data_IF_212577169639
#
_entry.id   IF_212577169639
#
_cell.length_a   1.000
_cell.length_b   1.000
_cell.length_c   1.000
_cell.angle_alpha   90.00
_cell.angle_beta   90.00
_cell.angle_gamma   90.00
#
_symmetry.space_group_name_H-M   'P 1'
#
loop_
_entity.id
_entity.type
_entity.pdbx_description
1 polymer ?
#
# COMPACT_ATOMS: atom_id res chain seq x y z
N UNK A 1 14.78 7.79 -9.33
CA UNK A 1 12.91 7.40 -8.58
C UNK A 1 12.59 6.09 -9.06
N UNK A 2 12.14 5.23 -8.63
CA UNK A 2 11.53 3.60 -8.86
C UNK A 2 9.98 3.08 -8.37
N UNK A 3 9.95 2.30 -8.90
CA UNK A 3 8.80 1.38 -7.93
C UNK A 3 9.32 0.28 -8.00
N UNK A 4 8.22 -0.58 -6.95
CA UNK A 4 8.22 -1.47 -6.25
C UNK A 4 7.22 -1.96 -6.79
N UNK A 5 6.66 -3.37 -7.21
CA UNK A 5 4.85 -3.96 -7.09
C UNK A 5 5.37 -5.50 -7.20
N UNK A 6 3.80 -6.14 -6.51
CA UNK A 6 3.84 -7.56 -7.20
C UNK A 6 4.26 -8.11 -8.38
N UNK A 7 5.12 -9.15 -8.19
CA UNK A 7 5.56 -9.81 -9.96
C UNK A 7 4.09 -9.82 -10.34
N UNK A 8 4.16 -10.53 -11.85
CA UNK A 8 3.53 -10.35 -12.87
C UNK A 8 2.47 -11.72 -12.13
N UNK A 9 1.02 -12.03 -11.90
CA UNK A 9 0.45 -13.19 -11.63
C UNK A 9 -0.34 -13.77 -12.41
N UNK A 10 -1.05 -14.89 -12.81
CA UNK A 10 -1.96 -15.54 -13.49
C UNK A 10 -3.19 -15.14 -13.00
N UNK A 11 -3.98 -14.22 -13.71
CA UNK A 11 -5.51 -13.88 -13.13
C UNK A 11 -6.38 -14.82 -14.07
N UNK A 12 -7.37 -14.60 -13.24
CA UNK A 12 -8.76 -15.06 -14.08
C UNK A 12 -8.78 -16.88 -13.81
N UNK A 13 -9.60 -16.86 -14.70
CA UNK A 13 -10.22 -18.48 -14.92
C UNK A 13 -9.34 -19.04 -16.29
N UNK A 14 -8.97 -17.75 -17.39
CA UNK A 14 -8.38 -18.38 -18.26
C UNK A 14 -7.04 -18.18 -17.61
N UNK A 15 -6.29 -18.07 -16.57
CA UNK A 15 -5.17 -17.68 -16.26
C UNK A 15 -4.12 -16.76 -16.99
N UNK A 16 -4.75 -15.67 -17.37
CA UNK A 16 -3.86 -14.65 -18.30
C UNK A 16 -2.85 -14.07 -17.72
N UNK A 17 -1.43 -14.02 -18.12
CA UNK A 17 -0.36 -13.52 -16.94
C UNK A 17 -0.69 -12.02 -17.46
N UNK A 18 -0.57 -11.34 -15.57
CA UNK A 18 -1.30 -9.80 -16.05
C UNK A 18 -0.32 -9.29 -14.99
N UNK A 19 0.33 -7.75 -15.56
CA UNK A 19 0.65 -6.83 -14.87
C UNK A 19 0.04 -5.97 -13.73
N UNK A 20 0.64 -5.81 -12.61
CA UNK A 20 0.08 -4.41 -11.14
C UNK A 20 -0.35 -3.46 -12.55
N UNK A 21 -1.67 -3.07 -11.82
CA UNK A 21 -2.32 -1.78 -12.32
C UNK A 21 -0.85 -0.82 -11.88
N UNK A 22 -0.02 -0.76 -11.07
CA UNK A 22 0.80 0.09 -10.88
C UNK A 22 2.35 -0.11 -11.45
N UNK A 23 2.45 -1.29 -12.06
CA UNK A 23 3.43 -1.33 -13.69
C UNK A 23 3.36 -1.08 -14.48
N UNK A 24 1.78 -1.10 -14.94
CA UNK A 24 1.54 -0.22 -15.82
C UNK A 24 1.63 0.79 -15.78
N UNK A 25 1.59 1.23 -14.91
CA UNK A 25 1.36 3.14 -15.05
C UNK A 25 2.54 3.45 -14.74
N UNK A 26 3.20 2.99 -14.17
CA UNK A 26 4.80 2.99 -14.40
C UNK A 26 5.77 3.07 -15.30
N UNK A 27 5.64 2.25 -16.57
CA UNK A 27 5.59 2.08 -17.50
C UNK A 27 5.09 3.20 -18.66
N UNK A 28 4.45 4.02 -18.67
CA UNK A 28 3.79 4.67 -19.11
C UNK A 28 5.05 5.96 -18.89
N UNK A 29 5.25 6.11 -17.80
CA UNK A 29 5.92 7.49 -17.74
C UNK A 29 7.36 6.94 -17.37
N UNK A 30 8.24 5.92 -18.36
CA UNK A 30 9.09 5.09 -18.45
C UNK A 30 10.14 4.97 -16.75
N UNK A 31 8.85 4.78 -15.66
CA UNK A 31 9.91 4.53 -14.55
C UNK A 31 10.35 3.28 -14.40
N UNK A 32 11.70 3.25 -13.47
CA UNK A 32 12.05 1.70 -13.19
C UNK A 32 10.92 0.76 -12.37
N UNK A 33 10.80 -0.18 -13.07
CA UNK A 33 10.20 -1.06 -12.14
C UNK A 33 10.47 -1.99 -11.41
N UNK A 34 10.88 -2.70 -10.02
CA UNK A 34 11.57 -3.92 -9.38
C UNK A 34 10.59 -4.73 -9.03
N UNK A 35 10.19 -6.04 -9.31
CA UNK A 35 9.41 -7.45 -9.01
C UNK A 35 10.15 -8.12 -8.22
N UNK A 36 10.34 -7.86 -6.97
CA UNK A 36 10.84 -9.15 -6.59
C UNK A 36 9.71 -10.19 -5.77
N UNK A 37 10.18 -11.33 -5.91
CA UNK A 37 9.15 -12.25 -5.55
C UNK A 37 8.43 -12.11 -4.20
N UNK A 38 10.02 -11.89 -2.90
CA UNK A 38 9.95 -12.18 -1.83
C UNK A 38 10.48 -10.53 -1.34
N UNK A 39 10.73 -9.43 -1.25
CA UNK A 39 11.24 -7.89 -0.54
C UNK A 39 12.11 -8.14 0.18
N UNK A 40 11.59 -9.19 0.91
CA UNK A 40 12.09 -9.84 2.80
C UNK A 40 13.53 -10.67 2.03
N UNK A 41 13.33 -11.10 1.09
CA UNK A 41 14.95 -11.70 0.62
C UNK A 41 15.92 -11.57 -0.18
N UNK A 42 15.21 -10.75 -1.34
CA UNK A 42 15.39 -10.09 -2.25
C UNK A 42 15.08 -8.23 -2.69
N UNK A 43 15.89 -7.49 -1.66
CA UNK A 43 16.00 -5.77 -1.63
C UNK A 43 17.08 -5.22 -2.26
N UNK A 44 18.22 -5.68 -2.61
CA UNK A 44 19.27 -5.06 -2.76
C UNK A 44 18.85 -3.78 -4.05
N UNK A 45 18.16 -4.51 -5.06
CA UNK A 45 17.76 -3.47 -5.67
C UNK A 45 16.94 -1.85 -5.76
N UNK A 46 16.38 -2.10 -4.70
CA UNK A 46 16.05 -1.26 -3.97
C UNK A 46 16.46 -0.25 -3.13
N UNK A 47 17.29 -0.70 -2.56
CA UNK A 47 18.82 0.26 -1.62
C UNK A 47 19.52 0.31 -2.48
N UNK A 48 19.47 -0.25 -3.93
CA UNK A 48 20.71 0.60 -5.22
C UNK A 48 19.88 1.70 -5.75
N UNK A 49 18.53 1.73 -5.55
CA UNK A 49 17.83 3.25 -5.69
C UNK A 49 18.42 4.24 -5.25
N UNK A 50 18.84 3.91 -3.62
CA UNK A 50 19.49 5.35 -2.67
C UNK A 50 18.07 6.17 -2.24
N UNK A 51 16.83 5.80 -2.00
CA UNK A 51 15.61 6.62 -2.13
C UNK A 51 16.13 7.55 -0.76
N UNK A 52 15.63 8.50 -1.04
CA UNK A 52 15.62 9.65 0.52
C UNK A 52 14.16 9.45 0.73
N UNK A 53 13.22 8.95 -0.24
CA UNK A 53 11.57 8.57 0.91
C UNK A 53 10.98 7.40 0.28
N UNK A 54 10.53 6.59 0.98
CA UNK A 54 9.60 5.49 0.80
C UNK A 54 7.98 5.45 0.93
N UNK A 55 7.62 5.40 -0.23
CA UNK A 55 5.87 5.75 -0.19
C UNK A 55 5.49 4.11 -0.10
N UNK A 56 4.38 3.69 0.53
CA UNK A 56 4.24 2.16 0.11
C UNK A 56 2.41 2.49 0.44
N UNK A 57 1.79 2.08 -0.59
CA UNK A 57 0.48 1.69 -0.82
C UNK A 57 -0.40 0.19 -1.48
N UNK A 58 -0.60 -0.74 -0.18
CA UNK A 58 -1.43 -1.59 -0.39
C UNK A 58 -0.10 -2.67 -0.90
N UNK A 59 1.04 -2.46 -0.45
CA UNK A 59 2.29 -3.62 -1.58
C UNK A 59 1.62 -5.06 -1.10
N UNK A 60 1.43 -5.41 0.29
CA UNK A 60 1.04 -7.15 0.24
C UNK A 60 2.11 -7.84 0.78
N UNK A 61 3.37 -7.16 1.23
CA UNK A 61 4.18 -7.94 1.68
C UNK A 61 5.03 -7.25 2.97
N UNK A 62 5.55 -7.68 3.56
CA UNK A 62 6.03 -7.24 5.08
C UNK A 62 7.91 -6.61 4.13
N UNK A 63 7.92 -5.24 4.16
CA UNK A 63 8.88 -4.92 4.35
C UNK A 63 10.55 -4.62 5.12
N UNK A 64 11.40 -5.51 4.86
CA UNK A 64 12.26 -5.66 5.67
C UNK A 64 12.88 -4.41 6.41
N UNK A 65 13.15 -4.34 7.79
CA UNK A 65 13.85 -3.12 8.86
C UNK A 65 15.04 -2.52 7.36
N UNK A 66 16.06 -3.28 6.72
CA UNK A 66 16.87 -2.60 5.73
C UNK A 66 17.05 -2.02 5.26
N UNK A 67 14.94 -1.82 4.52
CA UNK A 67 14.67 -1.30 3.55
C UNK A 67 13.93 -0.37 4.45
N UNK A 68 13.12 -0.59 5.61
CA UNK A 68 12.64 0.49 6.32
C UNK A 68 13.67 1.67 6.97
N UNK A 69 15.03 1.61 6.69
CA UNK A 69 15.82 2.61 7.78
C UNK A 69 16.82 2.83 6.62
N UNK A 70 16.11 2.29 5.50
CA UNK A 70 17.16 2.91 4.08
C UNK A 70 17.48 4.57 3.74
N UNK A 71 15.72 5.24 3.71
CA UNK A 71 16.14 6.35 3.32
C UNK A 71 15.86 7.37 4.63
N UNK A 72 16.53 8.13 4.35
CA UNK A 72 17.14 9.81 5.18
C UNK A 72 15.77 10.30 5.70
N UNK A 73 14.72 10.23 5.11
CA UNK A 73 13.11 10.29 5.39
C UNK A 73 12.31 9.60 5.58
N UNK A 74 12.66 8.11 6.15
CA UNK A 74 12.00 7.22 6.46
C UNK A 74 10.84 6.76 5.62
N UNK A 75 10.13 5.99 5.60
CA UNK A 75 8.90 5.14 5.29
C UNK A 75 8.00 5.39 5.71
N UNK A 76 7.25 5.43 4.45
CA UNK A 76 5.67 6.07 4.72
C UNK A 76 4.28 4.98 3.92
N UNK A 77 3.60 4.91 5.04
CA UNK A 77 2.51 4.16 4.73
C UNK A 77 1.41 4.36 4.36
N UNK A 78 0.32 5.04 3.28
CA UNK A 78 -0.89 5.16 3.16
C UNK A 78 -1.97 3.60 3.39
N UNK A 79 -2.75 4.16 4.42
CA UNK A 79 -3.49 2.94 4.93
C UNK A 79 -5.03 3.62 5.40
N UNK A 80 -6.15 2.53 4.51
CA UNK A 80 -7.30 2.42 3.88
C UNK A 80 -8.28 2.27 5.21
N UNK A 81 -7.87 3.39 6.69
CA UNK A 81 -8.31 3.06 7.34
C UNK A 81 -8.26 4.67 8.50
N UNK A 82 -9.00 4.70 9.54
CA UNK A 82 -9.04 5.90 10.27
C UNK A 82 -7.79 5.00 11.66
N UNK A 83 -6.78 5.23 11.33
CA UNK A 83 -5.90 4.68 12.72
C UNK A 83 -6.40 5.36 14.04
N UNK A 84 -6.22 4.21 14.95
CA UNK A 84 -5.95 3.00 15.43
C UNK A 84 -6.60 1.84 14.72
N UNK A 85 -8.01 1.95 14.60
CA UNK A 85 -9.40 1.14 13.85
C UNK A 85 -8.53 0.49 12.77
N UNK A 86 -9.02 -0.76 12.49
CA UNK A 86 -8.71 -1.68 11.52
C UNK A 86 -7.46 -1.50 10.75
N UNK A 87 -6.29 -1.77 11.45
CA UNK A 87 -5.38 -2.55 11.37
C UNK A 87 -5.53 -3.34 10.56
N UNK A 88 -4.26 -4.16 10.00
CA UNK A 88 -3.98 -5.18 8.45
C UNK A 88 -4.57 -4.76 7.85
N UNK A 89 -5.26 -6.29 7.32
CA UNK A 89 -5.71 -6.01 5.65
C UNK A 89 -7.19 -6.04 5.49
N UNK A 90 -7.98 -5.61 4.61
CA UNK A 90 -9.27 -5.26 4.35
C UNK A 90 -10.07 -4.34 5.66
N UNK A 91 -9.40 -3.27 5.51
CA UNK A 91 -9.87 -1.99 6.93
C UNK A 91 -10.98 -1.60 5.86
N UNK A 92 -11.21 -1.30 4.87
CA UNK A 92 -12.18 -1.01 4.36
C UNK A 92 -13.90 -1.97 4.27
N UNK A 93 -13.53 -2.85 3.75
CA UNK A 93 -14.53 -3.96 4.25
C UNK A 93 -14.71 -3.98 5.58
N UNK A 94 -14.18 -4.04 6.42
CA UNK A 94 -14.39 -4.16 8.05
C UNK A 94 -15.22 -3.30 8.89
N UNK A 95 -14.79 -1.49 8.54
CA UNK A 95 -15.77 -0.62 8.19
C UNK A 95 -17.13 -0.74 7.58
N UNK A 96 -17.01 -1.42 6.70
CA UNK A 96 -18.31 -1.39 6.09
C UNK A 96 -19.45 -2.44 6.82
N UNK A 97 -18.94 -3.94 7.01
CA UNK A 97 -19.45 -5.04 7.44
C UNK A 97 -20.09 -4.52 9.28
N UNK A 98 -19.00 -3.07 9.67
CA UNK A 98 -19.19 -2.88 11.37
C UNK A 98 -20.55 -2.03 11.57
N UNK A 99 -21.04 -1.39 10.07
CA UNK A 99 -21.93 -0.41 10.12
C UNK A 99 -20.87 1.16 10.48
N UNK A 100 -19.97 1.21 10.34
CA UNK A 100 -19.46 2.31 10.26
C UNK A 100 -20.18 3.25 9.77
N UNK A 101 -20.35 4.66 10.44
CA UNK A 101 -20.56 6.16 9.32
C UNK A 101 -19.73 7.15 8.72
N UNK A 102 -18.33 6.23 8.43
CA UNK A 102 -16.84 7.05 8.39
C UNK A 102 -16.22 5.84 8.36
N UNK A 103 -15.10 6.19 7.55
CA UNK A 103 -13.88 5.35 7.14
C UNK A 103 -12.82 6.86 6.46
N UNK A 104 -12.10 6.27 6.20
CA UNK A 104 -10.72 7.56 5.80
C UNK A 104 -9.70 6.86 5.70
N UNK A 105 -8.33 7.55 4.81
CA UNK A 105 -6.88 7.26 5.03
C UNK A 105 -6.15 7.76 5.89
N UNK A 106 -4.99 7.30 6.48
CA UNK A 106 -4.25 7.61 7.64
C UNK A 106 -2.85 7.58 6.82
N UNK A 107 -2.53 8.49 6.61
CA UNK A 107 -0.83 8.59 6.28
C UNK A 107 0.04 8.35 7.55
N UNK A 108 1.31 7.48 7.74
CA UNK A 108 1.59 6.99 8.71
C UNK A 108 2.89 6.79 8.53
N UNK A 109 4.31 6.94 9.49
CA UNK A 109 5.14 6.57 9.32
C UNK A 109 5.27 4.34 9.40
N UNK A 110 6.01 3.96 8.69
CA UNK A 110 6.19 2.76 8.75
C UNK A 110 6.88 1.95 9.89
N UNK A 111 6.74 1.21 10.91
CA UNK A 111 7.16 0.38 11.82
C UNK A 111 7.52 -1.10 11.72
N UNK A 112 8.52 -1.36 12.51
CA UNK A 112 8.56 -3.08 12.46
C UNK A 112 7.50 -4.04 12.90
N UNK A 113 6.16 -3.10 13.41
CA UNK A 113 4.88 -3.37 14.00
C UNK A 113 4.13 -2.96 12.70
N UNK A 114 3.16 -3.83 12.54
CA UNK A 114 2.58 -3.61 11.26
C UNK A 114 1.23 -1.85 11.75
N UNK A 115 1.34 -1.18 10.87
CA UNK A 115 -0.06 -0.09 11.54
C UNK A 115 0.40 0.79 12.75
N UNK A 116 1.58 0.25 13.40
CA UNK A 116 1.57 1.31 14.55
C UNK A 116 2.42 1.93 14.45
N UNK A 117 3.24 2.89 13.62
CA UNK A 117 4.00 3.82 13.51
C UNK A 117 3.51 5.19 13.22
N UNK A 118 3.59 6.31 13.84
CA UNK A 118 3.40 7.55 14.36
C UNK A 118 2.50 8.26 12.59
N UNK A 119 1.45 8.50 13.15
CA UNK A 119 0.70 9.37 12.27
C UNK A 119 0.92 10.51 11.84
N UNK A 120 1.15 11.01 10.78
CA UNK A 120 1.49 12.15 9.92
C UNK A 120 0.26 13.01 9.62
N UNK A 121 -1.09 12.12 8.51
CA UNK A 121 -1.99 12.63 8.55
C UNK A 121 -3.34 11.93 8.25
N UNK A 122 -4.65 12.03 8.60
CA UNK A 122 -5.44 11.41 8.38
C UNK A 122 -6.93 12.31 8.02
N UNK A 123 -7.17 11.59 6.81
CA UNK A 123 -8.47 12.36 6.16
C UNK A 123 -9.52 11.75 6.28
N UNK A 124 -11.09 11.77 6.88
CA UNK A 124 -12.07 11.06 6.65
C UNK A 124 -13.22 11.38 5.39
N UNK A 125 -13.69 9.94 4.95
CA UNK A 125 -15.27 10.38 4.10
C UNK A 125 -15.94 9.72 5.13
N UNK A 126 -17.52 9.88 4.71
CA UNK A 126 -18.68 9.49 5.34
C UNK A 126 -18.89 7.79 4.42
N UNK A 127 -19.60 7.00 4.99
CA UNK A 127 -20.01 6.00 4.47
C UNK A 127 -21.70 5.61 4.76
N UNK A 128 -22.19 6.03 3.61
CA UNK A 128 -23.69 5.76 3.92
C UNK A 128 -24.56 4.64 3.66
N UNK A 129 -25.56 4.80 3.87
CA UNK A 129 -26.24 3.17 3.73
C UNK A 129 -26.64 2.72 2.36
N UNK A 130 -26.27 3.72 1.02
CA UNK A 130 -26.76 3.13 -0.17
C UNK A 130 -24.93 2.87 -0.64
N UNK A 131 -24.06 3.07 0.03
CA UNK A 131 -22.69 2.77 -0.29
C UNK A 131 -22.18 1.38 -0.20
N UNK A 132 -22.06 0.82 -1.40
CA UNK A 132 -21.38 -0.44 -1.47
C UNK A 132 -19.45 0.05 -1.29
N UNK A 133 -18.90 -1.67 -1.20
CA UNK A 133 -17.46 -0.93 -1.38
C UNK A 133 -16.61 -0.38 -2.43
N UNK A 134 -16.92 -0.41 -3.69
CA UNK A 134 -16.46 0.22 -4.59
C UNK A 134 -16.84 1.41 -4.49
N UNK A 135 -17.66 1.89 -4.07
CA UNK A 135 -17.94 3.61 -4.22
C UNK A 135 -17.11 4.08 -3.19
N UNK A 136 -16.50 3.23 -2.03
CA UNK A 136 -16.00 3.32 -1.03
C UNK A 136 -14.53 3.85 -1.52
N UNK A 137 -14.42 2.79 -2.11
CA UNK A 137 -12.80 2.74 -2.47
C UNK A 137 -12.78 3.67 -3.35
N UNK A 138 -13.53 4.27 -4.54
CA UNK A 138 -13.23 5.56 -5.32
C UNK A 138 -13.28 6.59 -4.99
N UNK A 139 -13.72 6.76 -3.76
CA UNK A 139 -13.82 8.21 -2.88
C UNK A 139 -12.89 8.22 -2.29
N UNK A 140 -11.85 7.26 -1.54
CA UNK A 140 -10.92 7.27 -0.55
C UNK A 140 -9.59 7.48 -1.35
#
# INVERSE_FOLDING_TARGET
MGVVTQPDRYVGRKKVLTMSDVKQEALKHDIPVLQPERIRNDYQAVLDLKPDLIITAAYGQIVPTAVLEAPRLGCVNVHASLLPLYRGGAPVHRAIIDGRKETGVTIMYMAEKMDAGDIISQKSTPITDDDNLEIVYDRL
#
